data_IF_458400770923
#
_entry.id   IF_458400770923
#
_cell.length_a   1.000
_cell.length_b   1.000
_cell.length_c   1.000
_cell.angle_alpha   90.00
_cell.angle_beta   90.00
_cell.angle_gamma   90.00
#
_symmetry.space_group_name_H-M   'P 1'
#
loop_
_entity.id
_entity.type
_entity.pdbx_description
1 polymer ?
#
# COMPACT_ATOMS: atom_id res chain seq x y z
N UNK A 1 -9.80 31.80 -29.26
CA UNK A 1 -11.24 30.25 -28.82
C UNK A 1 -10.38 30.61 -27.42
N UNK A 2 -11.03 29.96 -26.55
CA UNK A 2 -10.75 29.84 -25.27
C UNK A 2 -9.77 27.92 -25.62
N UNK A 3 -9.12 27.97 -24.12
CA UNK A 3 -8.70 26.46 -24.16
C UNK A 3 -9.46 25.61 -23.92
N UNK A 4 -9.49 24.29 -24.21
CA UNK A 4 -10.20 22.95 -23.07
C UNK A 4 -9.82 23.07 -22.29
N UNK A 5 -10.88 22.33 -21.58
CA UNK A 5 -10.21 21.80 -20.10
C UNK A 5 -10.21 20.67 -20.20
N UNK A 6 -8.84 20.14 -19.16
CA UNK A 6 -8.30 18.83 -19.26
C UNK A 6 -8.81 18.00 -18.67
N UNK A 7 -9.45 16.62 -19.49
CA UNK A 7 -9.96 15.40 -18.87
C UNK A 7 -9.38 14.73 -17.91
N UNK A 8 -10.26 15.27 -16.82
CA UNK A 8 -10.07 13.80 -15.57
C UNK A 8 -10.15 12.89 -15.74
N UNK A 9 -8.83 11.63 -15.62
CA UNK A 9 -9.09 10.17 -15.85
C UNK A 9 -10.57 9.99 -15.28
N UNK A 10 -10.95 9.06 -15.14
CA UNK A 10 -12.35 8.46 -14.16
C UNK A 10 -12.06 8.38 -12.91
N UNK A 11 -10.93 8.30 -12.53
CA UNK A 11 -10.14 7.81 -11.30
C UNK A 11 -9.46 9.07 -10.38
N UNK A 12 -9.26 10.15 -11.22
CA UNK A 12 -8.77 11.21 -10.84
C UNK A 12 -9.11 12.00 -9.67
N UNK A 13 -8.40 12.40 -8.25
CA UNK A 13 -9.33 12.64 -7.19
C UNK A 13 -9.59 14.64 -7.59
N UNK A 14 -10.65 15.01 -6.46
CA UNK A 14 -10.84 16.40 -6.67
C UNK A 14 -9.61 16.71 -5.48
N UNK A 15 -9.53 18.31 -5.96
CA UNK A 15 -10.28 19.06 -6.53
C UNK A 15 -9.84 18.93 -8.43
N UNK A 16 -10.30 18.90 -9.43
CA UNK A 16 -10.26 18.82 -10.58
C UNK A 16 -9.64 20.58 -11.50
N UNK A 17 -9.01 20.94 -11.06
CA UNK A 17 -7.90 22.28 -11.66
C UNK A 17 -7.21 22.46 -13.36
N UNK A 18 -8.03 21.54 -13.74
CA UNK A 18 -7.23 21.51 -15.14
C UNK A 18 -7.78 22.48 -16.29
N UNK A 19 -8.32 23.38 -15.74
CA UNK A 19 -9.49 24.28 -16.63
C UNK A 19 -8.68 25.02 -17.78
N UNK A 20 -9.58 24.78 -18.77
CA UNK A 20 -8.63 25.93 -20.02
C UNK A 20 -8.91 27.73 -20.02
N UNK A 21 -8.27 27.84 -20.47
CA UNK A 21 -7.21 29.80 -20.73
C UNK A 21 -8.68 30.33 -21.22
N UNK A 22 -9.05 30.77 -20.41
CA UNK A 22 -9.92 32.14 -21.35
C UNK A 22 -9.32 32.99 -22.61
N UNK A 23 -10.27 33.74 -23.73
CA UNK A 23 -9.00 34.27 -24.11
C UNK A 23 -10.08 35.75 -23.97
N UNK A 24 -9.10 36.02 -22.89
CA UNK A 24 -9.72 37.49 -22.57
C UNK A 24 -8.49 38.21 -22.98
N UNK A 25 -7.31 38.47 -23.62
CA UNK A 25 -6.32 39.52 -23.92
C UNK A 25 -5.44 38.87 -25.08
N UNK A 26 -4.90 39.80 -25.84
CA UNK A 26 -4.22 39.58 -26.82
C UNK A 26 -2.75 39.26 -26.68
N UNK A 27 -2.21 39.07 -25.46
CA UNK A 27 -0.69 39.05 -24.76
C UNK A 27 -0.85 37.74 -23.41
N UNK A 28 -1.42 36.90 -23.74
CA UNK A 28 -1.52 36.36 -22.54
C UNK A 28 -1.71 36.27 -21.19
N UNK A 29 -2.59 37.31 -20.73
CA UNK A 29 -3.04 38.25 -19.79
C UNK A 29 -3.27 36.97 -18.96
N UNK A 30 -3.58 37.48 -17.72
CA UNK A 30 -4.17 36.51 -16.45
C UNK A 30 -5.79 35.66 -16.94
N UNK A 31 -5.17 34.21 -16.62
CA UNK A 31 -6.00 33.42 -17.12
C UNK A 31 -6.13 32.78 -18.35
N UNK A 32 -5.40 33.49 -19.30
CA UNK A 32 -5.02 33.12 -21.22
C UNK A 32 -4.45 31.45 -20.92
N UNK A 33 -3.37 31.21 -19.65
CA UNK A 33 -2.75 30.11 -19.79
C UNK A 33 -3.75 28.97 -19.82
N UNK A 34 -3.55 27.62 -20.34
CA UNK A 34 -4.59 26.42 -19.17
C UNK A 34 -3.80 26.36 -17.83
N UNK A 35 -5.34 25.75 -17.48
CA UNK A 35 -4.48 25.79 -15.64
C UNK A 35 -3.27 24.46 -15.44
N UNK A 36 -3.04 24.75 -14.58
CA UNK A 36 -2.09 22.73 -14.45
C UNK A 36 -3.39 21.44 -13.53
N UNK A 37 -3.19 20.45 -14.38
CA UNK A 37 -4.05 19.49 -13.91
C UNK A 37 -3.97 19.01 -12.15
N UNK A 38 -4.92 18.17 -11.74
CA UNK A 38 -4.90 17.89 -10.45
C UNK A 38 -3.80 16.50 -10.13
N UNK A 39 -3.03 16.64 -9.31
CA UNK A 39 -2.72 15.41 -8.59
C UNK A 39 -3.25 14.23 -8.37
N UNK A 40 -2.44 13.19 -9.15
CA UNK A 40 -3.03 11.79 -8.43
C UNK A 40 -3.29 11.55 -7.00
N UNK A 41 -4.59 11.14 -6.01
CA UNK A 41 -4.40 10.91 -4.84
C UNK A 41 -3.34 9.91 -4.33
N UNK A 42 -2.67 9.51 -3.22
CA UNK A 42 -1.99 8.72 -3.16
C UNK A 42 -2.90 7.20 -2.30
N UNK A 43 -2.16 6.13 -2.96
CA UNK A 43 -2.92 4.64 -2.64
C UNK A 43 -3.10 4.54 -1.04
N UNK A 44 -3.81 4.38 -0.51
CA UNK A 44 -3.78 3.76 1.10
C UNK A 44 -2.83 2.54 1.25
N UNK A 45 -2.73 2.62 2.67
CA UNK A 45 -1.51 1.66 2.70
C UNK A 45 -2.35 0.21 3.35
N UNK A 46 -1.66 -0.40 3.04
CA UNK A 46 -2.18 -2.06 2.93
C UNK A 46 -2.47 -2.69 4.27
N UNK A 47 -3.30 -3.12 5.45
CA UNK A 47 -3.46 -3.69 6.34
C UNK A 47 -2.13 -4.65 7.09
N UNK A 48 -1.89 -4.57 8.50
CA UNK A 48 -0.84 -5.18 8.90
C UNK A 48 -1.81 -6.70 9.11
N UNK A 49 -1.14 -7.31 9.61
CA UNK A 49 -1.62 -8.84 9.50
C UNK A 49 -2.49 -8.73 11.07
N UNK A 50 -3.64 -9.48 10.80
CA UNK A 50 -4.88 -9.34 12.05
C UNK A 50 -4.60 -10.08 13.26
N UNK A 51 -3.61 -11.61 12.86
CA UNK A 51 -3.68 -12.34 13.75
C UNK A 51 -2.17 -13.26 13.62
N UNK A 52 -1.26 -14.29 14.50
CA UNK A 52 -0.54 -14.71 14.14
C UNK A 52 -0.34 -15.62 13.00
N UNK A 53 -1.30 -16.25 12.88
CA UNK A 53 -0.87 -17.28 11.64
C UNK A 53 -2.08 -18.27 12.12
N UNK A 54 -1.98 -19.91 11.04
CA UNK A 54 -3.00 -21.08 11.22
C UNK A 54 -2.40 -21.80 11.61
N UNK A 55 -2.08 -23.00 11.96
CA UNK A 55 -1.93 -24.01 12.10
C UNK A 55 -2.84 -25.46 11.11
N UNK A 56 -2.28 -25.45 9.95
CA UNK A 56 -3.07 -26.39 9.53
C UNK A 56 -2.31 -28.07 8.47
N UNK A 57 -3.16 -29.07 7.78
CA UNK A 57 -2.78 -29.83 7.63
C UNK A 57 -1.18 -29.78 6.60
N UNK A 58 -0.77 -28.84 6.56
CA UNK A 58 0.53 -28.18 5.87
C UNK A 58 1.56 -27.94 6.93
N UNK A 59 1.24 -27.72 8.28
CA UNK A 59 1.80 -26.94 9.44
C UNK A 59 1.33 -26.01 9.61
N UNK A 60 2.55 -24.94 10.21
CA UNK A 60 2.23 -23.59 10.49
C UNK A 60 2.24 -22.86 9.86
N UNK A 61 1.31 -22.21 9.32
CA UNK A 61 1.29 -20.91 8.29
C UNK A 61 1.23 -19.39 9.11
N UNK A 62 2.03 -18.67 9.05
CA UNK A 62 2.31 -17.37 9.83
C UNK A 62 1.58 -16.66 8.59
N UNK A 63 0.62 -15.43 8.99
CA UNK A 63 -0.32 -14.21 8.14
C UNK A 63 0.65 -13.48 7.60
N UNK A 64 0.71 -12.87 6.70
CA UNK A 64 1.06 -11.85 6.29
C UNK A 64 0.20 -10.40 6.01
N UNK A 65 0.80 -9.40 6.11
CA UNK A 65 0.57 -8.08 5.65
C UNK A 65 -0.19 -8.50 4.26
N UNK A 66 -1.08 -7.07 4.47
CA UNK A 66 -1.65 -6.75 3.11
C UNK A 66 -0.89 -5.95 2.14
N UNK A 67 -0.91 -6.01 0.80
CA UNK A 67 -0.34 -4.93 -0.05
C UNK A 67 -1.46 -3.56 0.03
N UNK A 68 -0.83 -2.63 -0.02
CA UNK A 68 -1.19 -1.19 0.15
C UNK A 68 -1.85 -0.84 -1.62
N UNK A 69 -2.64 0.17 -1.67
CA UNK A 69 -3.37 0.32 -2.91
C UNK A 69 -2.55 1.04 -3.99
N UNK A 70 -2.68 0.75 -5.22
CA UNK A 70 -2.09 1.73 -6.23
C UNK A 70 -2.35 3.27 -6.12
N UNK A 71 -1.46 3.94 -6.19
CA UNK A 71 -1.77 5.76 -6.39
C UNK A 71 -2.68 6.09 -8.00
N UNK A 72 -3.87 6.95 -7.89
CA UNK A 72 -4.30 7.08 -8.55
C UNK A 72 -4.00 7.87 -9.82
N UNK A 73 -4.89 7.55 -10.90
CA UNK A 73 -4.19 8.45 -12.28
C UNK A 73 -4.50 10.09 -11.91
N UNK A 74 -3.31 11.02 -12.28
CA UNK A 74 -3.54 12.63 -12.49
C UNK A 74 -4.51 12.75 -13.20
N UNK A 75 -5.07 13.93 -13.42
CA UNK A 75 -5.47 15.08 -14.22
C UNK A 75 -4.48 15.69 -15.28
N UNK A 76 -5.04 15.63 -16.57
CA UNK A 76 -4.55 16.74 -17.82
C UNK A 76 -4.66 18.04 -17.53
N UNK A 77 -3.74 18.46 -17.76
CA UNK A 77 -3.76 20.15 -17.54
C UNK A 77 -4.44 20.64 -18.79
N UNK A 78 -5.10 21.92 -18.79
CA UNK A 78 -5.82 23.09 -19.73
C UNK A 78 -5.41 23.12 -20.63
N UNK A 79 -6.29 23.64 -21.73
CA UNK A 79 -5.40 23.87 -23.06
C UNK A 79 -5.10 25.42 -22.64
N UNK A 80 -4.04 26.41 -23.44
CA UNK A 80 -4.09 27.49 -23.62
C UNK A 80 -5.00 28.44 -24.23
N UNK A 81 -5.21 29.77 -24.39
CA UNK A 81 -6.24 30.42 -25.29
C UNK A 81 -5.45 31.29 -26.23
N UNK A 82 -6.33 31.47 -27.51
CA UNK A 82 -5.76 32.71 -28.63
C UNK A 82 -6.73 33.37 -28.51
N UNK A 83 -6.47 34.34 -29.14
CA UNK A 83 -7.25 35.62 -30.06
C UNK A 83 -6.40 35.90 -31.31
N UNK A 84 -5.39 35.53 -31.58
CA UNK A 84 -4.77 36.01 -32.99
C UNK A 84 -4.70 35.18 -33.90
N UNK A 85 -5.63 33.91 -34.55
CA UNK A 85 -5.90 33.26 -35.54
C UNK A 85 -4.58 31.74 -35.15
N UNK A 86 -3.59 32.17 -34.35
CA UNK A 86 -2.73 30.97 -34.17
C UNK A 86 -3.42 30.14 -32.95
N UNK A 87 -3.40 29.17 -32.64
CA UNK A 87 -4.16 28.35 -31.89
C UNK A 87 -3.29 28.35 -30.28
N UNK A 88 -4.35 28.35 -29.44
CA UNK A 88 -3.52 28.03 -28.21
C UNK A 88 -2.66 26.39 -27.86
N UNK A 89 -1.81 26.41 -26.87
CA UNK A 89 -0.61 25.41 -26.41
C UNK A 89 -1.86 24.30 -25.66
N UNK A 90 -1.83 22.89 -25.92
CA UNK A 90 -2.51 22.37 -25.59
C UNK A 90 -1.98 21.49 -24.43
N UNK A 91 -3.18 21.03 -23.36
CA UNK A 91 -2.36 21.05 -21.73
C UNK A 91 -1.97 19.38 -22.02
N UNK A 92 -0.97 19.30 -21.01
CA UNK A 92 0.09 17.88 -20.51
C UNK A 92 -0.99 17.01 -19.98
N UNK A 93 -0.71 15.96 -20.46
CA UNK A 93 -1.50 14.74 -20.31
C UNK A 93 -1.19 14.25 -18.21
N UNK A 94 -1.64 14.17 -17.84
CA UNK A 94 -1.74 13.36 -16.67
C UNK A 94 -0.62 12.63 -16.32
N UNK A 95 0.27 12.25 -15.13
CA UNK A 95 0.89 11.33 -14.80
C UNK A 95 0.35 10.11 -14.28
N UNK A 96 0.79 8.74 -14.65
CA UNK A 96 0.61 7.28 -14.19
C UNK A 96 0.67 7.16 -12.35
N UNK A 97 -0.36 6.46 -11.72
CA UNK A 97 -0.18 6.58 -10.44
C UNK A 97 0.83 5.24 -9.93
N UNK A 98 1.43 5.51 -9.02
CA UNK A 98 2.58 4.22 -8.55
C UNK A 98 1.59 3.26 -8.29
N UNK A 99 3.13 1.81 -8.51
CA UNK A 99 2.60 0.44 -7.83
C UNK A 99 2.51 0.57 -6.65
N UNK A 100 1.51 -0.05 -5.69
CA UNK A 100 1.87 -0.09 -4.46
C UNK A 100 2.90 -1.05 -3.77
N UNK A 101 3.27 -1.02 -2.43
CA UNK A 101 3.77 -1.47 -1.71
C UNK A 101 3.47 -3.08 -1.24
N UNK A 102 3.93 -4.09 -1.69
CA UNK A 102 3.80 -5.46 -0.77
C UNK A 102 3.49 -5.87 0.04
N UNK A 103 2.94 -6.73 0.58
CA UNK A 103 2.95 -7.09 2.04
C UNK A 103 4.10 -7.54 2.72
N UNK A 104 4.23 -7.72 3.96
CA UNK A 104 5.43 -7.94 4.66
C UNK A 104 4.94 -9.90 4.67
N UNK A 105 6.08 -10.63 4.49
CA UNK A 105 5.66 -11.99 5.37
C UNK A 105 5.75 -12.02 6.68
N UNK A 106 5.39 -13.09 7.20
CA UNK A 106 4.78 -13.61 8.73
C UNK A 106 6.28 -13.86 8.84
N UNK A 107 6.22 -13.79 10.34
CA UNK A 107 7.58 -14.59 11.30
C UNK A 107 7.30 -16.05 11.36
N UNK A 108 8.62 -16.90 10.84
CA UNK A 108 8.72 -18.63 11.36
C UNK A 108 8.41 -18.34 12.93
N UNK A 109 7.48 -20.01 13.25
CA UNK A 109 7.51 -20.48 14.70
C UNK A 109 8.57 -20.74 14.85
N UNK A 110 8.64 -20.57 16.32
CA UNK A 110 9.38 -22.12 17.53
C UNK A 110 8.28 -22.69 18.54
N UNK A 111 8.30 -24.06 17.76
CA UNK A 111 6.86 -24.83 18.56
C UNK A 111 7.54 -25.96 18.99
N UNK A 112 7.46 -26.26 20.50
CA UNK A 112 7.87 -27.94 21.06
C UNK A 112 6.86 -28.76 19.80
N UNK A 113 5.48 -28.51 20.66
CA UNK A 113 4.55 -29.18 20.34
C UNK A 113 3.78 -28.78 19.53
N UNK A 114 3.35 -29.45 18.23
CA UNK A 114 2.37 -28.75 17.05
C UNK A 114 1.03 -30.19 17.28
N UNK A 115 -0.23 -29.89 18.00
CA UNK A 115 -1.30 -30.70 17.54
C UNK A 115 -2.46 -30.24 16.80
N UNK A 116 -2.31 -30.91 15.77
CA UNK A 116 -3.79 -30.78 15.02
C UNK A 116 -4.59 -32.31 14.83
N UNK A 117 -5.43 -31.71 15.60
CA UNK A 117 -6.79 -32.82 15.84
C UNK A 117 -6.34 -34.03 16.35
N UNK A 118 -4.96 -34.05 17.37
CA UNK A 118 -4.25 -34.81 17.84
C UNK A 118 -4.66 -34.97 19.07
N UNK A 119 -5.03 -36.04 20.18
CA UNK A 119 -4.58 -36.20 21.77
C UNK A 119 -3.67 -36.22 22.22
N UNK A 120 -2.69 -35.39 22.63
CA UNK A 120 -1.37 -35.27 23.36
C UNK A 120 -1.95 -35.12 25.05
N UNK A 121 -1.21 -35.99 25.51
CA UNK A 121 -0.16 -36.06 26.83
C UNK A 121 1.20 -35.97 26.99
N UNK A 122 1.41 -35.08 27.88
CA UNK A 122 2.34 -34.82 28.58
C UNK A 122 2.64 -35.16 29.69
N UNK A 123 3.74 -35.61 30.41
CA UNK A 123 3.68 -36.29 31.78
C UNK A 123 5.07 -36.00 31.80
N UNK A 124 5.56 -34.84 32.82
CA UNK A 124 6.97 -34.71 33.50
C UNK A 124 8.09 -34.25 31.90
N UNK A 125 7.35 -33.49 31.04
CA UNK A 125 8.24 -33.65 29.55
C UNK A 125 8.50 -31.95 30.11
N UNK A 126 9.79 -31.68 28.94
CA UNK A 126 10.54 -30.51 28.84
C UNK A 126 10.17 -29.99 27.59
N UNK A 127 9.36 -28.79 27.37
CA UNK A 127 9.16 -28.23 26.37
C UNK A 127 9.71 -26.92 26.21
N UNK A 128 10.65 -27.36 24.88
CA UNK A 128 11.89 -25.64 24.69
C UNK A 128 11.93 -25.59 23.63
N UNK A 129 11.65 -24.36 23.50
CA UNK A 129 11.82 -23.54 21.94
C UNK A 129 12.58 -22.57 22.14
N UNK A 130 13.34 -22.15 20.47
CA UNK A 130 14.18 -21.29 20.32
C UNK A 130 13.62 -19.87 20.39
N UNK A 131 14.09 -18.63 19.55
CA UNK A 131 13.19 -17.57 19.82
C UNK A 131 12.47 -17.53 18.36
N UNK A 132 11.45 -17.22 18.32
CA UNK A 132 10.80 -16.86 16.91
C UNK A 132 11.05 -15.99 15.94
N UNK A 133 10.80 -16.00 14.58
CA UNK A 133 11.27 -15.14 13.42
C UNK A 133 10.51 -14.20 13.53
N UNK A 134 11.46 -13.12 12.89
CA UNK A 134 10.45 -11.90 12.82
C UNK A 134 9.93 -11.81 11.53
N UNK A 135 8.71 -11.18 11.70
CA UNK A 135 7.89 -10.76 10.25
C UNK A 135 8.83 -9.72 9.57
N UNK A 136 8.34 -10.26 8.29
CA UNK A 136 8.73 -9.30 7.38
C UNK A 136 8.08 -8.14 7.11
N UNK A 137 8.66 -6.95 6.93
CA UNK A 137 8.14 -5.59 6.65
C UNK A 137 7.42 -5.32 5.45
N UNK A 138 6.20 -4.80 5.58
CA UNK A 138 5.78 -3.93 4.31
C UNK A 138 7.00 -3.27 3.25
N UNK A 139 6.57 -3.45 1.77
CA UNK A 139 7.37 -2.96 1.10
C UNK A 139 6.60 -1.47 0.82
N UNK A 140 7.63 -0.29 0.53
CA UNK A 140 7.31 0.86 0.30
C UNK A 140 6.19 0.84 -1.35
N UNK A 141 5.76 1.81 -1.45
CA UNK A 141 4.68 2.10 -2.86
C UNK A 141 5.94 2.47 -3.90
N UNK A 142 5.56 2.67 -4.58
CA UNK A 142 6.05 3.71 -5.59
C UNK A 142 5.77 4.63 -6.02
N UNK A 143 6.79 6.20 -6.17
CA UNK A 143 6.15 7.49 -6.44
C UNK A 143 5.42 7.00 -7.67
N UNK A 144 4.58 8.02 -7.78
CA UNK A 144 3.62 8.16 -9.17
C UNK A 144 4.99 9.34 -10.15
N UNK A 145 4.16 8.77 -11.44
CA UNK A 145 5.17 9.47 -13.03
C UNK A 145 4.50 10.91 -12.45
N UNK A 146 6.08 11.74 -13.26
CA UNK A 146 5.20 13.29 -13.61
C UNK A 146 4.37 13.45 -14.61
N UNK A 147 3.36 14.71 -14.50
CA UNK A 147 2.55 14.77 -15.87
C UNK A 147 3.56 15.49 -16.68
N UNK A 148 2.83 15.52 -17.76
CA UNK A 148 3.18 16.04 -19.15
C UNK A 148 3.58 17.41 -19.31
N UNK A 149 4.42 18.06 -19.92
CA UNK A 149 4.74 19.04 -20.22
C UNK A 149 3.60 19.87 -20.79
N UNK A 150 3.31 21.18 -20.88
CA UNK A 150 2.41 21.99 -21.78
C UNK A 150 2.95 22.14 -22.80
N UNK A 151 1.96 22.17 -23.92
CA UNK A 151 2.20 22.67 -25.06
C UNK A 151 2.23 24.27 -25.49
N UNK A 152 3.47 24.48 -25.88
CA UNK A 152 3.78 26.22 -26.37
C UNK A 152 3.56 26.87 -27.69
N UNK A 153 2.90 27.70 -27.89
CA UNK A 153 2.62 28.11 -29.21
C UNK A 153 4.33 28.38 -29.55
N UNK A 154 5.14 28.27 -30.98
CA UNK A 154 6.05 28.17 -31.34
C UNK A 154 6.32 29.86 -31.89
N UNK A 155 5.04 30.26 -32.26
CA UNK A 155 4.64 32.20 -33.19
C UNK A 155 4.17 32.63 -31.90
N UNK A 156 4.55 32.31 -30.63
CA UNK A 156 4.32 34.00 -29.48
C UNK A 156 2.81 34.50 -29.16
N UNK A 157 1.64 33.34 -30.35
CA UNK A 157 0.71 34.55 -30.71
C UNK A 157 -0.67 33.69 -29.50
N UNK A 158 -0.30 32.66 -29.43
CA UNK A 158 -1.43 31.96 -28.49
C UNK A 158 -0.80 31.69 -26.95
N UNK A 159 -1.47 31.20 -25.84
CA UNK A 159 -1.18 31.12 -24.44
C UNK A 159 -0.57 29.60 -24.52
N UNK A 160 0.23 29.70 -23.70
CA UNK A 160 0.57 27.84 -23.30
C UNK A 160 -0.41 27.29 -22.49
N UNK A 161 -0.31 25.82 -22.61
CA UNK A 161 -1.24 25.24 -22.03
C UNK A 161 -1.35 25.01 -20.21
N UNK A 162 -1.53 24.55 -19.65
CA UNK A 162 -1.18 23.25 -17.94
C UNK A 162 -0.65 22.43 -18.17
N UNK A 163 0.35 22.02 -17.11
CA UNK A 163 0.81 21.19 -17.05
C UNK A 163 0.08 20.20 -16.58
N UNK A 164 0.35 18.76 -17.16
CA UNK A 164 -0.52 17.40 -16.38
C UNK A 164 -0.05 17.47 -14.70
N UNK A 165 -0.63 16.73 -14.08
CA UNK A 165 -0.69 16.82 -12.74
C UNK A 165 0.08 15.39 -12.63
N UNK A 166 1.18 15.68 -11.47
CA UNK A 166 1.81 13.98 -10.96
C UNK A 166 0.87 13.28 -10.38
N UNK A 167 1.40 11.83 -10.89
CA UNK A 167 0.07 10.80 -10.50
C UNK A 167 0.49 10.33 -9.06
N UNK A 168 -0.48 9.74 -8.26
CA UNK A 168 -0.46 9.84 -6.87
C UNK A 168 0.65 8.50 -6.52
N UNK A 169 1.30 8.78 -5.46
CA UNK A 169 2.43 7.57 -5.21
C UNK A 169 1.63 5.96 -4.77
N UNK A 170 2.02 5.38 -4.54
CA UNK A 170 1.46 3.72 -4.25
C UNK A 170 1.11 3.92 -3.04
N UNK A 171 0.33 2.99 -2.54
CA UNK A 171 0.78 2.97 -0.88
C UNK A 171 1.71 1.83 -0.04
N UNK A 172 1.92 1.99 0.73
CA UNK A 172 3.02 1.67 1.74
C UNK A 172 2.00 -0.14 1.50
N UNK A 173 3.14 -1.56 1.89
CA UNK A 173 2.43 -2.28 2.52
C UNK A 173 2.01 -2.36 3.77
N UNK A 174 1.26 -3.66 4.68
CA UNK A 174 1.17 -3.57 5.69
C UNK A 174 2.36 -4.80 6.21
N UNK A 175 2.71 -4.46 7.08
CA UNK A 175 3.64 -5.48 7.51
C UNK A 175 3.30 -7.21 8.47
N UNK A 176 3.74 -7.93 8.26
CA UNK A 176 3.45 -9.96 8.74
C UNK A 176 3.12 -9.22 10.18
N UNK A 177 2.81 -10.65 10.46
CA UNK A 177 2.57 -10.91 11.89
C UNK A 177 4.11 -11.69 12.23
N UNK A 178 4.51 -11.48 13.30
CA UNK A 178 5.55 -11.57 14.64
C UNK A 178 5.76 -13.41 14.74
N UNK A 179 6.29 -13.77 14.49
CA UNK A 179 6.54 -15.31 14.86
C UNK A 179 5.95 -16.03 16.52
N UNK A 180 5.78 -16.60 16.47
CA UNK A 180 5.16 -17.30 18.26
C UNK A 180 6.33 -18.21 18.85
N UNK A 181 6.28 -18.14 20.03
CA UNK A 181 7.81 -19.05 19.95
C UNK A 181 6.36 -19.93 21.82
N UNK A 182 6.07 -20.89 21.49
CA UNK A 182 5.64 -21.78 21.99
C UNK A 182 5.45 -23.20 22.53
N UNK A 183 5.20 -23.52 23.63
CA UNK A 183 5.00 -25.09 24.01
C UNK A 183 4.85 -25.55 23.39
N UNK A 184 3.44 -25.53 23.36
CA UNK A 184 2.08 -26.27 22.61
C UNK A 184 1.19 -25.57 21.78
N UNK A 185 1.18 -25.63 20.69
CA UNK A 185 0.23 -25.18 19.49
C UNK A 185 -0.49 -25.96 19.13
N UNK A 186 -1.87 -25.85 19.38
CA UNK A 186 -3.01 -26.71 18.87
C UNK A 186 -3.95 -26.03 18.45
N UNK A 187 -5.05 -27.21 17.52
CA UNK A 187 -6.63 -26.92 16.91
C UNK A 187 -6.92 -27.96 17.34
N UNK A 188 -8.56 -28.16 17.51
CA UNK A 188 -9.02 -29.14 17.76
C UNK A 188 -9.14 -29.83 19.44
N UNK A 189 -8.51 -30.69 19.31
CA UNK A 189 -8.67 -31.18 21.05
C UNK A 189 -7.45 -30.92 22.14
N UNK A 190 -7.58 -30.01 22.97
CA UNK A 190 -6.45 -29.41 24.11
C UNK A 190 -5.68 -30.49 24.33
N UNK A 191 -4.51 -30.18 24.53
CA UNK A 191 -3.56 -31.57 24.96
C UNK A 191 -3.62 -30.96 26.55
N UNK A 192 -3.56 -32.82 27.21
CA UNK A 192 -3.20 -32.58 28.71
C UNK A 192 -2.06 -32.53 29.00
N UNK A 193 -1.60 -31.57 30.16
CA UNK A 193 -0.29 -31.28 30.32
C UNK A 193 -0.36 -31.48 31.89
N UNK A 194 0.99 -32.36 32.32
CA UNK A 194 0.68 -32.51 33.85
C UNK A 194 1.15 -31.87 34.45
N UNK A 195 1.64 -31.65 35.86
CA UNK A 195 2.29 -30.39 36.69
C UNK A 195 3.25 -30.25 36.88
N UNK A 196 4.31 -32.00 36.54
CA UNK A 196 5.66 -32.12 36.42
C UNK A 196 6.52 -31.68 34.69
N UNK A 197 5.26 -31.23 33.55
CA UNK A 197 5.55 -30.92 32.31
C UNK A 197 6.38 -29.06 32.55
N UNK A 198 7.50 -28.65 32.16
CA UNK A 198 7.91 -27.35 32.02
C UNK A 198 7.92 -27.08 30.81
N UNK A 199 7.99 -25.04 30.58
CA UNK A 199 8.22 -24.77 29.36
C UNK A 199 9.60 -24.06 29.62
N UNK A 200 10.49 -24.30 28.70
CA UNK A 200 11.38 -23.08 28.61
C UNK A 200 11.52 -22.51 26.95
N UNK A 201 10.84 -21.02 27.26
CA UNK A 201 10.04 -20.44 25.98
C UNK A 201 11.51 -19.18 25.15
N UNK A 202 11.48 -19.32 24.37
CA UNK A 202 12.58 -18.01 23.25
C UNK A 202 11.51 -17.09 23.45
N UNK A 203 12.00 -15.99 22.86
CA UNK A 203 11.49 -14.67 22.32
C UNK A 203 10.12 -15.04 21.16
N UNK A 204 9.25 -14.34 21.89
CA UNK A 204 8.54 -14.07 20.21
C UNK A 204 9.32 -13.07 19.50
N UNK A 205 8.82 -13.31 18.18
CA UNK A 205 9.59 -12.21 17.12
C UNK A 205 8.39 -11.32 16.90
N UNK A 206 9.10 -9.98 16.79
CA UNK A 206 8.46 -8.92 16.46
C UNK A 206 7.49 -8.37 15.00
N UNK A 207 6.89 -8.11 14.64
CA UNK A 207 5.74 -7.86 13.76
C UNK A 207 4.52 -7.22 13.78
N UNK A 208 4.06 -6.86 12.72
CA UNK A 208 2.21 -6.05 12.87
C UNK A 208 2.00 -6.39 14.11
N UNK A 209 1.88 -7.55 14.17
CA UNK A 209 1.56 -8.29 15.77
C UNK A 209 2.63 -8.77 16.25
N UNK A 210 3.14 -8.39 17.58
CA UNK A 210 4.11 -8.86 18.00
C UNK A 210 3.75 -10.15 18.49
N UNK A 211 4.40 -11.44 18.01
CA UNK A 211 4.22 -12.71 18.51
C UNK A 211 3.97 -13.19 20.39
N UNK A 212 3.43 -14.16 20.76
CA UNK A 212 3.44 -14.25 21.97
C UNK A 212 4.50 -15.78 22.76
N UNK A 213 4.85 -15.48 24.20
CA UNK A 213 5.39 -16.45 24.14
C UNK A 213 4.47 -17.31 25.46
N UNK A 214 3.97 -18.17 25.04
CA UNK A 214 2.79 -19.27 25.68
C UNK A 214 3.10 -20.38 25.69
N UNK A 215 2.54 -21.14 27.15
CA UNK A 215 2.75 -22.72 26.92
C UNK A 215 1.91 -23.66 26.29
N UNK A 216 0.51 -22.73 26.09
CA UNK A 216 -0.36 -23.19 25.00
C UNK A 216 -0.72 -22.43 24.16
N UNK A 217 -1.31 -22.52 23.14
CA UNK A 217 -2.02 -21.30 22.21
C UNK A 217 -2.91 -22.45 21.58
N UNK A 218 -3.85 -21.77 21.27
CA UNK A 218 -5.44 -22.23 20.72
C UNK A 218 -5.05 -21.26 19.54
N UNK A 219 -5.26 -22.11 18.08
CA UNK A 219 -5.68 -20.73 16.86
C UNK A 219 -7.16 -20.93 16.14
N UNK A 220 -7.52 -20.03 17.01
CA UNK A 220 -9.07 -20.22 16.49
C UNK A 220 -9.05 -19.50 15.21
N UNK A 221 -10.18 -19.74 13.89
CA UNK A 221 -10.20 -19.27 12.84
C UNK A 221 -10.44 -17.90 12.40
#
# INVERSE_FOLDING_TARGET
MNGSTGSPPTDAGPPLNGAGGLAASANCGAGSSGSIGAGGVPGSAGPVAADYGVLNGAGWSPFSGSAGQPGRLAQGGGGGASLSGGGGGGGGCGGCGGAPGQGGSGGGASIAIAALNAKVTCAGAELVTAAAGLAGKGGTGQPGQPGGNPGQDPLANGCAGGKGGNGGAGGPGGAGAGGVSVGVLYKGTAPTLDPATTFDGGTPGDGGLAGVKQVTLEVTK
#
